data_IF_917672198729
#
_entry.id   IF_917672198729
#
_cell.length_a   1.000
_cell.length_b   1.000
_cell.length_c   1.000
_cell.angle_alpha   90.00
_cell.angle_beta   90.00
_cell.angle_gamma   90.00
#
_symmetry.space_group_name_H-M   'P 1'
#
loop_
_entity.id
_entity.type
_entity.pdbx_description
1 polymer ?
#
# COMPACT_ATOMS: atom_id res chain seq x y z
N UNK A 1 -10.52 -5.25 -0.88
CA UNK A 1 -10.30 -6.04 0.15
C UNK A 1 -10.98 -5.51 1.26
N UNK A 2 -11.31 -6.54 2.58
CA UNK A 2 -11.69 -5.88 3.43
C UNK A 2 -10.69 -5.15 4.53
N UNK A 3 -10.27 -4.89 5.41
CA UNK A 3 -9.50 -4.28 6.60
C UNK A 3 -8.42 -5.55 6.97
N UNK A 4 -9.42 -6.35 7.48
CA UNK A 4 -8.96 -7.97 7.72
C UNK A 4 -8.35 -8.50 7.15
N UNK A 5 -8.38 -8.10 6.28
CA UNK A 5 -7.50 -9.25 4.62
C UNK A 5 -6.28 -8.82 4.30
N UNK A 6 -6.50 -7.16 4.43
CA UNK A 6 -4.95 -6.07 3.65
C UNK A 6 -4.11 -6.92 5.05
N UNK A 7 -4.70 -6.48 6.72
CA UNK A 7 -3.84 -6.91 7.57
C UNK A 7 -3.02 -8.14 7.72
N UNK A 8 -4.15 -9.37 7.76
CA UNK A 8 -3.52 -10.67 7.21
C UNK A 8 -2.63 -10.94 6.30
N UNK A 9 -2.73 -10.00 5.12
CA UNK A 9 -1.44 -10.17 3.86
C UNK A 9 -0.58 -9.58 4.23
N UNK A 10 -0.23 -8.42 4.98
CA UNK A 10 0.86 -8.00 5.56
C UNK A 10 1.26 -8.84 6.71
N UNK A 11 0.45 -9.43 7.84
CA UNK A 11 1.53 -9.92 8.71
C UNK A 11 1.65 -10.97 8.26
N UNK A 12 1.37 -11.92 7.13
CA UNK A 12 1.59 -13.16 6.43
C UNK A 12 3.23 -12.79 5.76
N UNK A 13 3.10 -11.29 4.70
CA UNK A 13 3.81 -11.67 4.43
C UNK A 13 5.52 -11.15 5.53
N UNK A 14 4.89 -10.30 6.35
CA UNK A 14 6.00 -10.13 7.31
C UNK A 14 6.61 -11.04 8.50
N UNK A 15 5.65 -12.08 8.34
CA UNK A 15 6.44 -13.74 9.29
C UNK A 15 7.03 -14.59 8.31
N UNK A 16 6.76 -14.20 6.95
CA UNK A 16 7.51 -14.85 5.62
C UNK A 16 9.05 -14.52 5.65
N UNK A 17 8.70 -12.70 5.46
CA UNK A 17 10.63 -11.44 5.51
C UNK A 17 10.94 -12.49 5.99
N UNK A 18 10.33 -12.11 7.57
CA UNK A 18 11.50 -12.55 8.90
C UNK A 18 11.95 -14.00 8.84
N UNK A 19 10.87 -15.39 8.73
CA UNK A 19 11.23 -16.52 8.52
C UNK A 19 12.23 -16.87 7.34
N UNK A 20 12.45 -15.86 6.31
CA UNK A 20 13.30 -15.92 5.45
C UNK A 20 14.50 -15.74 5.63
N UNK A 21 14.60 -14.27 6.17
CA UNK A 21 15.92 -13.70 6.65
C UNK A 21 16.56 -14.53 8.12
N UNK A 22 15.79 -15.39 8.70
CA UNK A 22 16.66 -15.85 9.66
C UNK A 22 17.15 -17.06 8.93
N UNK A 23 16.39 -17.41 8.21
CA UNK A 23 16.89 -18.58 7.23
C UNK A 23 18.18 -18.36 6.44
N UNK A 24 18.48 -17.25 5.84
CA UNK A 24 19.35 -17.03 4.77
C UNK A 24 20.11 -16.10 5.47
N UNK A 25 20.75 -15.61 6.65
CA UNK A 25 20.83 -14.71 7.15
C UNK A 25 21.31 -13.33 6.89
N UNK A 26 20.28 -13.26 5.28
CA UNK A 26 20.04 -11.39 4.36
C UNK A 26 19.09 -10.67 4.91
N UNK A 27 19.17 -9.47 4.43
CA UNK A 27 18.79 -8.92 4.91
C UNK A 27 16.95 -8.67 4.00
N UNK A 28 16.84 -9.63 3.71
CA UNK A 28 15.24 -9.88 2.92
C UNK A 28 14.33 -9.20 2.77
N UNK A 29 13.85 -8.82 4.31
CA UNK A 29 13.06 -7.97 4.56
C UNK A 29 12.92 -6.71 4.14
N UNK A 30 14.18 -6.12 3.77
CA UNK A 30 14.43 -4.64 3.21
C UNK A 30 13.79 -4.75 1.31
N UNK A 31 14.70 -5.80 0.69
CA UNK A 31 14.46 -6.52 -0.35
C UNK A 31 12.89 -6.14 -0.90
N UNK A 32 11.81 -7.24 0.35
CA UNK A 32 10.08 -7.07 0.19
C UNK A 32 10.01 -5.64 0.49
N UNK A 33 10.29 -4.93 1.37
CA UNK A 33 9.74 -3.77 1.36
C UNK A 33 10.20 -2.88 0.59
N UNK A 34 11.49 -2.81 -0.38
CA UNK A 34 11.62 -1.80 -1.37
C UNK A 34 10.66 -2.39 -2.50
N UNK A 35 10.92 -3.68 -2.83
CA UNK A 35 9.90 -4.22 -4.15
C UNK A 35 8.16 -4.10 -3.84
N UNK A 36 8.08 -3.87 -2.95
CA UNK A 36 6.38 -3.88 -3.11
C UNK A 36 6.21 -2.32 -2.46
N UNK A 37 6.97 -1.13 -2.10
CA UNK A 37 6.82 0.07 -2.74
C UNK A 37 6.68 0.23 -3.89
N UNK A 38 7.81 -0.44 -4.49
CA UNK A 38 8.05 0.40 -5.50
C UNK A 38 6.68 -0.30 -6.62
N UNK A 39 6.04 -1.70 -6.26
CA UNK A 39 5.10 -2.02 -7.23
C UNK A 39 4.25 -1.05 -6.67
N UNK A 40 3.64 -0.80 -5.29
CA UNK A 40 2.70 0.12 -4.72
C UNK A 40 2.32 1.77 -5.78
N UNK A 41 3.71 1.66 -5.78
CA UNK A 41 4.04 3.12 -6.76
C UNK A 41 3.24 3.00 -8.14
N UNK A 42 4.29 1.75 -8.82
CA UNK A 42 3.67 1.53 -10.11
C UNK A 42 2.18 1.27 -10.42
N UNK A 43 1.54 0.57 -9.35
CA UNK A 43 -0.24 0.49 -9.60
C UNK A 43 -0.75 1.32 -8.82
N UNK A 44 -0.12 2.10 -8.07
CA UNK A 44 -0.87 3.78 -7.68
C UNK A 44 -0.91 4.32 -9.02
N UNK A 45 0.20 4.56 -9.86
CA UNK A 45 0.14 5.24 -10.87
C UNK A 45 -1.14 4.59 -11.94
N UNK A 46 -1.26 3.41 -12.33
CA UNK A 46 -1.66 2.93 -13.23
C UNK A 46 -2.86 3.06 -12.87
N UNK A 47 -3.71 3.01 -11.38
CA UNK A 47 -5.02 3.02 -11.00
C UNK A 47 -5.27 4.73 -10.78
N UNK A 48 -4.65 5.96 -10.99
CA UNK A 48 -4.32 6.77 -11.23
C UNK A 48 -5.37 7.01 -10.04
N UNK A 49 -4.29 7.05 -8.75
CA UNK A 49 -4.84 7.39 -7.41
C UNK A 49 -4.95 8.74 -7.06
N UNK A 50 -4.40 9.82 -7.68
CA UNK A 50 -4.59 11.27 -7.63
C UNK A 50 -5.83 11.66 -8.17
N UNK A 51 -6.74 10.97 -8.98
CA UNK A 51 -8.16 10.79 -9.49
C UNK A 51 -9.16 10.88 -8.02
N UNK A 52 -9.01 10.08 -7.35
CA UNK A 52 -9.59 9.57 -6.03
C UNK A 52 -9.87 10.79 -4.99
N UNK A 53 -10.98 10.57 -4.19
CA UNK A 53 -11.42 11.88 -3.31
C UNK A 53 -10.56 10.85 -1.96
N UNK A 54 -9.36 10.73 -1.40
CA UNK A 54 -9.02 9.64 -0.32
C UNK A 54 -9.37 10.96 0.86
N UNK A 55 -10.25 10.55 1.57
CA UNK A 55 -10.56 11.63 2.48
C UNK A 55 -11.01 10.51 3.65
N UNK A 56 -9.61 10.44 4.48
CA UNK A 56 -10.16 9.52 5.64
C UNK A 56 -8.74 9.98 6.56
N UNK A 57 -9.44 10.16 8.11
CA UNK A 57 -8.51 10.80 9.08
C UNK A 57 -7.40 9.81 9.05
N UNK A 58 -7.16 8.28 9.04
CA UNK A 58 -6.59 7.48 9.27
C UNK A 58 -6.07 7.16 7.71
N UNK A 59 -5.79 7.07 6.43
CA UNK A 59 -5.00 7.01 5.49
C UNK A 59 -4.35 8.43 5.37
N UNK A 60 -2.52 7.95 4.48
CA UNK A 60 -1.96 8.73 3.99
C UNK A 60 -2.25 9.30 3.43
N UNK A 61 -2.18 10.87 2.36
CA UNK A 61 -2.42 11.80 1.39
C UNK A 61 -1.62 11.15 0.19
N UNK A 62 -1.90 10.26 -0.33
CA UNK A 62 -1.67 9.20 -1.63
C UNK A 62 -1.77 10.25 -2.79
N UNK A 63 -1.66 12.14 -2.72
CA UNK A 63 -1.51 12.05 -3.66
C UNK A 63 -0.65 12.23 -5.17
N UNK A 64 0.51 11.35 -5.06
CA UNK A 64 0.66 11.20 -6.17
C UNK A 64 1.84 9.41 -5.89
N UNK A 65 2.01 9.24 -6.79
CA UNK A 65 2.74 7.84 -7.11
C UNK A 65 3.92 7.69 -6.23
N UNK A 66 4.81 9.07 -6.64
CA UNK A 66 6.14 9.12 -5.64
C UNK A 66 5.78 9.00 -3.86
N UNK A 67 4.64 9.60 -3.72
CA UNK A 67 4.58 9.70 -2.53
C UNK A 67 3.86 8.35 -1.48
N UNK A 68 3.10 7.58 -2.76
CA UNK A 68 3.20 6.08 -1.96
C UNK A 68 3.63 5.51 -2.08
N UNK A 69 5.27 5.52 -2.95
CA UNK A 69 6.54 4.88 -2.78
C UNK A 69 6.93 5.12 -1.61
N UNK A 70 7.42 6.74 -1.59
CA UNK A 70 7.75 7.09 -0.32
C UNK A 70 7.60 6.97 1.78
N UNK A 71 5.93 6.62 1.37
CA UNK A 71 5.26 6.18 2.46
C UNK A 71 5.18 4.90 2.51
N UNK A 72 4.95 4.21 1.61
CA UNK A 72 5.54 2.96 1.68
C UNK A 72 6.70 2.10 2.37
N UNK A 73 8.17 2.63 1.56
CA UNK A 73 8.65 2.59 1.82
C UNK A 73 9.25 2.85 3.39
N UNK A 74 9.08 3.70 3.90
CA UNK A 74 9.65 4.22 5.09
C UNK A 74 8.62 3.65 6.27
N UNK A 75 7.17 3.86 5.99
CA UNK A 75 6.40 2.89 6.93
C UNK A 75 5.65 1.93 6.54
N UNK A 76 6.41 1.12 5.75
CA UNK A 76 5.43 0.04 5.05
C UNK A 76 4.17 -0.51 6.21
N UNK A 77 4.64 -1.19 7.45
CA UNK A 77 4.24 -1.52 8.06
C UNK A 77 2.83 -1.33 8.26
N UNK A 78 2.66 -0.05 8.69
CA UNK A 78 1.08 0.69 8.26
C UNK A 78 1.03 1.29 7.39
N UNK A 79 1.04 1.66 5.92
CA UNK A 79 1.01 1.97 4.86
C UNK A 79 1.12 1.00 3.75
N UNK A 80 1.66 0.31 3.72
CA UNK A 80 1.29 -0.93 2.73
C UNK A 80 -0.01 -1.46 2.89
N UNK A 81 -0.92 -2.33 4.17
CA UNK A 81 -2.16 -2.28 4.42
C UNK A 81 -3.17 -1.37 4.10
N UNK A 82 -2.75 -0.44 4.42
CA UNK A 82 -3.21 0.73 4.16
C UNK A 82 -3.75 1.37 2.91
N UNK A 83 -2.77 0.99 1.60
CA UNK A 83 -2.85 1.23 0.55
C UNK A 83 -3.55 -0.08 -0.04
N UNK A 84 -3.29 -0.85 0.59
CA UNK A 84 -4.36 -2.63 0.02
C UNK A 84 -6.16 -2.18 0.50
N UNK A 85 -6.06 -1.15 1.17
CA UNK A 85 -7.24 -0.58 1.96
C UNK A 85 -7.77 0.15 0.51
N UNK A 86 -7.38 0.56 0.27
CA UNK A 86 -7.70 2.03 -0.36
C UNK A 86 -7.81 1.50 -1.91
N UNK A 87 -7.08 0.64 -2.26
CA UNK A 87 -6.67 -0.08 -4.00
C UNK A 87 -7.53 -0.85 -4.15
N UNK A 88 -8.37 -1.55 -2.50
CA UNK A 88 -9.63 -2.53 -2.33
C UNK A 88 -11.00 -1.78 -2.54
N UNK A 89 -10.92 -0.67 -2.10
CA UNK A 89 -11.85 0.54 -2.29
C UNK A 89 -12.26 0.94 -3.71
N UNK A 90 -11.50 1.47 -4.46
CA UNK A 90 -10.95 2.17 -5.40
C UNK A 90 -11.57 1.46 -6.78
N UNK A 91 -10.69 -0.32 -6.57
CA UNK A 91 -11.63 -1.07 -7.42
C UNK A 91 -12.86 -1.76 -7.18
N UNK A 92 -13.96 -1.35 -6.39
CA UNK A 92 -15.00 -1.84 -5.85
C UNK A 92 -15.94 -0.49 -6.13
N UNK A 93 -15.27 0.21 -6.61
CA UNK A 93 -15.61 1.83 -7.17
C UNK A 93 -16.63 2.27 -6.21
N UNK A 94 -16.22 2.33 -4.81
CA UNK A 94 -16.49 2.90 -3.24
C UNK A 94 -16.01 4.11 -3.22
N UNK A 95 -14.62 4.45 -3.56
CA UNK A 95 -14.26 5.64 -3.73
C UNK A 95 -14.67 6.77 -4.46
N UNK A 96 -15.20 8.07 -4.24
CA UNK A 96 -15.83 8.87 -5.39
C UNK A 96 -14.15 9.66 -5.85
N UNK A 97 -14.65 10.01 -7.49
CA UNK A 97 -13.78 10.24 -8.10
C UNK A 97 -13.75 11.71 -7.49
N UNK A 98 -12.39 12.66 -7.08
CA UNK A 98 -12.22 14.12 -6.90
C UNK A 98 -12.89 15.00 -7.70
N UNK A 99 -13.22 14.96 -9.20
CA UNK A 99 -13.77 16.00 -9.89
C UNK A 99 -15.25 15.63 -9.87
N UNK A 100 -15.83 14.62 -9.38
CA UNK A 100 -17.34 14.35 -9.70
C UNK A 100 -18.18 15.77 -8.72
N UNK A 101 -17.53 16.36 -7.96
CA UNK A 101 -18.29 17.54 -6.86
C UNK A 101 -18.22 18.70 -7.63
N UNK A 102 -17.66 19.24 -8.74
CA UNK A 102 -18.02 20.32 -9.45
C UNK A 102 -18.76 20.46 -10.90
#
# INVERSE_FOLDING_TARGET
MGWRNSLLLTLLILVVGIGLGAITGGPIMRGIVFWTALWAASDSHRIEIHKYKITGSFVPSFGNSWSVFLFVLLLWVYCFPAYLIIRGKILKGIIPLRNEDE
#
